data_IF_666538738377
#
_entry.id   IF_666538738377
#
_cell.length_a   1.000
_cell.length_b   1.000
_cell.length_c   1.000
_cell.angle_alpha   90.00
_cell.angle_beta   90.00
_cell.angle_gamma   90.00
#
_symmetry.space_group_name_H-M   'P 1'
#
loop_
_entity.id
_entity.type
_entity.pdbx_description
1 polymer ?
#
# COMPACT_ATOMS: atom_id res chain seq x y z
N UNK A 1 -22.81 -16.20 20.19
CA UNK A 1 -22.01 -14.92 20.59
C UNK A 1 -21.39 -14.91 19.58
N UNK A 2 -21.72 -13.41 18.84
CA UNK A 2 -21.01 -13.47 17.50
C UNK A 2 -20.06 -12.30 17.89
N UNK A 3 -18.54 -12.17 18.13
CA UNK A 3 -17.29 -11.47 18.08
C UNK A 3 -17.38 -10.34 16.82
N UNK A 4 -18.55 -9.70 17.23
CA UNK A 4 -18.89 -8.24 16.33
C UNK A 4 -17.44 -7.16 16.24
N UNK A 5 -16.78 -7.37 15.08
CA UNK A 5 -16.03 -6.13 14.83
C UNK A 5 -15.29 -5.87 15.66
N UNK A 6 -14.32 -7.01 15.56
CA UNK A 6 -12.71 -6.50 15.55
C UNK A 6 -12.16 -5.47 14.24
N UNK A 7 -11.73 -4.30 14.68
CA UNK A 7 -11.38 -3.93 14.15
C UNK A 7 -10.00 -4.36 13.01
N UNK A 8 -10.32 -4.09 11.65
CA UNK A 8 -9.48 -4.76 10.87
C UNK A 8 -7.83 -4.63 10.94
N UNK A 9 -7.80 -3.40 11.73
CA UNK A 9 -6.36 -3.39 11.98
C UNK A 9 -5.66 -3.96 13.07
N UNK A 10 -6.37 -4.95 14.17
CA UNK A 10 -6.03 -5.99 14.94
C UNK A 10 -6.40 -7.25 14.79
N UNK A 11 -7.13 -7.65 13.35
CA UNK A 11 -7.38 -8.94 12.39
C UNK A 11 -6.24 -9.31 12.32
N UNK A 12 -6.01 -10.86 12.80
CA UNK A 12 -5.25 -12.31 11.91
C UNK A 12 -4.68 -11.77 10.45
N UNK A 13 -6.05 -11.30 10.13
CA UNK A 13 -5.86 -11.37 8.49
C UNK A 13 -4.71 -10.29 8.34
N UNK A 14 -5.14 -8.97 9.19
CA UNK A 14 -3.53 -8.19 8.67
C UNK A 14 -2.87 -8.43 9.14
N UNK A 15 -2.63 -8.83 10.29
CA UNK A 15 -0.88 -9.60 10.62
C UNK A 15 -0.39 -10.00 9.78
N UNK A 16 -1.24 -11.30 9.34
CA UNK A 16 -0.60 -12.81 8.53
C UNK A 16 -0.12 -11.15 7.20
N UNK A 17 -1.00 -10.54 6.58
CA UNK A 17 -0.34 -9.67 5.32
C UNK A 17 0.99 -9.01 5.43
N UNK A 18 0.85 -8.52 6.41
CA UNK A 18 2.37 -7.45 6.91
C UNK A 18 3.69 -8.57 7.00
N UNK A 19 3.34 -9.68 7.69
CA UNK A 19 4.26 -10.94 7.86
C UNK A 19 4.70 -11.38 6.62
N UNK A 20 3.67 -11.87 5.82
CA UNK A 20 4.11 -11.90 4.18
C UNK A 20 4.26 -10.18 3.29
N UNK A 21 3.90 -9.23 3.56
CA UNK A 21 4.56 -7.94 3.16
C UNK A 21 6.12 -7.91 3.25
N UNK A 22 6.44 -8.15 4.59
CA UNK A 22 7.64 -8.20 5.11
C UNK A 22 8.97 -8.94 4.33
N UNK A 23 8.34 -10.45 4.35
CA UNK A 23 8.66 -11.31 3.77
C UNK A 23 9.12 -11.21 2.22
N UNK A 24 8.55 -10.20 1.39
CA UNK A 24 8.78 -10.02 -0.09
C UNK A 24 10.05 -9.43 -0.54
N UNK A 25 10.39 -10.34 -1.22
CA UNK A 25 11.93 -9.89 -1.68
C UNK A 25 11.85 -8.24 -2.50
N UNK A 26 10.77 -7.75 -3.15
CA UNK A 26 10.53 -6.83 -3.92
C UNK A 26 9.48 -7.00 -4.44
N UNK A 27 8.33 -5.82 -4.91
CA UNK A 27 7.18 -5.56 -5.60
C UNK A 27 7.38 -4.60 -6.31
N UNK A 28 6.50 -4.41 -7.55
CA UNK A 28 6.32 -2.69 -8.22
C UNK A 28 4.98 -2.26 -7.39
N UNK A 29 4.63 -1.41 -7.42
CA UNK A 29 3.31 -0.50 -6.73
C UNK A 29 3.33 0.53 -8.50
N UNK A 30 2.30 -0.03 -9.20
CA UNK A 30 1.81 0.74 -10.40
C UNK A 30 0.81 2.44 -10.41
N UNK A 31 1.48 3.13 -10.14
CA UNK A 31 0.46 4.19 -9.72
C UNK A 31 1.08 5.69 -10.29
N UNK A 32 0.20 6.81 -10.21
CA UNK A 32 0.51 8.06 -10.86
C UNK A 32 1.31 8.66 -9.72
N UNK A 33 2.18 9.79 -10.83
CA UNK A 33 2.75 10.57 -9.52
C UNK A 33 2.35 11.51 -8.39
N UNK A 34 1.07 12.01 -8.51
CA UNK A 34 0.44 12.56 -7.34
C UNK A 34 -0.27 11.02 -6.58
N UNK A 35 -0.71 10.11 -6.92
CA UNK A 35 -0.91 8.64 -5.97
C UNK A 35 -0.16 8.16 -5.16
N UNK A 36 1.26 8.56 -5.99
CA UNK A 36 2.71 7.89 -5.16
C UNK A 36 2.98 9.13 -4.44
N UNK A 37 2.89 10.59 -4.53
CA UNK A 37 3.05 11.66 -3.43
C UNK A 37 2.03 11.58 -2.20
N UNK A 38 1.16 11.17 -2.62
CA UNK A 38 -0.05 10.98 -1.44
C UNK A 38 0.59 10.05 -0.83
N UNK A 39 0.50 8.71 -0.97
CA UNK A 39 1.32 7.57 -0.29
C UNK A 39 2.13 7.67 0.33
N UNK A 40 3.77 8.33 -0.27
CA UNK A 40 4.33 8.32 0.08
C UNK A 40 4.37 9.30 1.27
N UNK A 41 3.79 10.34 1.29
CA UNK A 41 3.31 11.00 2.93
C UNK A 41 2.84 10.36 3.38
N UNK A 42 1.85 9.66 3.60
CA UNK A 42 1.15 8.95 4.55
C UNK A 42 1.76 7.72 5.27
N UNK A 43 2.34 6.89 4.58
CA UNK A 43 3.88 5.83 4.79
C UNK A 43 4.72 6.43 5.69
N UNK A 44 5.30 7.80 4.93
CA UNK A 44 6.53 8.32 6.18
C UNK A 44 5.59 8.93 7.58
N UNK A 45 6.51 8.07 8.43
CA UNK A 45 6.42 8.52 9.76
C UNK A 45 7.51 9.26 9.98
N UNK A 46 7.34 9.49 11.06
CA UNK A 46 8.62 10.27 11.97
C UNK A 46 9.32 9.41 12.40
N UNK A 47 9.39 8.93 13.30
CA UNK A 47 9.72 7.56 13.93
C UNK A 47 9.82 6.28 12.95
N UNK A 48 9.46 6.08 11.70
CA UNK A 48 10.53 4.66 10.78
C UNK A 48 11.40 5.17 10.31
N UNK A 49 12.57 3.87 10.22
CA UNK A 49 13.49 3.87 9.44
C UNK A 49 13.58 3.14 8.34
N UNK A 50 12.58 3.03 7.94
CA UNK A 50 12.10 2.67 6.39
C UNK A 50 11.80 3.98 5.48
N UNK A 51 13.05 3.67 4.59
CA UNK A 51 12.96 5.28 3.58
C UNK A 51 12.20 4.62 2.28
N UNK A 52 11.89 5.29 1.86
CA UNK A 52 10.68 5.46 0.45
C UNK A 52 11.36 5.56 -0.85
N UNK A 53 11.26 5.43 -2.31
CA UNK A 53 11.72 6.08 -3.16
C UNK A 53 11.10 7.26 -3.29
N UNK A 54 12.27 8.09 -3.76
CA UNK A 54 12.24 9.52 -3.65
C UNK A 54 10.95 9.78 -4.71
N UNK A 55 10.46 11.23 -4.89
CA UNK A 55 9.47 11.93 -5.61
C UNK A 55 9.88 11.18 -7.15
N UNK A 56 8.48 11.21 -7.67
CA UNK A 56 8.89 10.73 -9.62
C UNK A 56 9.59 12.21 -10.22
N UNK A 57 10.78 12.05 -10.84
CA UNK A 57 10.50 12.98 -11.61
C UNK A 57 10.22 14.13 -12.27
N UNK A 58 10.75 15.26 -12.32
CA UNK A 58 9.63 16.77 -12.67
C UNK A 58 9.68 15.88 -13.87
N UNK A 59 8.61 16.08 -14.87
CA UNK A 59 8.13 16.12 -15.99
C UNK A 59 7.43 14.83 -16.19
N UNK A 60 7.27 13.87 -15.51
CA UNK A 60 6.40 13.29 -15.87
C UNK A 60 4.72 13.43 -16.21
N UNK A 61 3.83 13.11 -17.67
CA UNK A 61 2.87 13.84 -18.04
C UNK A 61 1.94 13.19 -17.18
N UNK A 62 0.96 14.19 -16.48
CA UNK A 62 -0.01 14.05 -15.85
C UNK A 62 -0.83 12.75 -16.55
N UNK A 63 -1.24 11.23 -15.74
CA UNK A 63 -1.87 10.58 -16.12
C UNK A 63 -1.21 9.34 -16.52
N UNK A 64 0.13 9.54 -16.35
CA UNK A 64 1.34 8.10 -17.00
C UNK A 64 1.41 7.36 -15.68
N UNK A 65 1.61 6.37 -15.43
CA UNK A 65 1.45 5.39 -14.47
C UNK A 65 3.36 4.93 -14.52
N UNK A 66 3.45 4.90 -13.09
CA UNK A 66 5.06 5.09 -12.62
C UNK A 66 5.10 3.66 -11.99
N UNK A 67 5.86 2.87 -12.42
CA UNK A 67 6.85 1.84 -11.43
C UNK A 67 7.25 2.51 -10.62
N UNK A 68 7.14 2.02 -9.40
CA UNK A 68 7.98 2.43 -7.68
C UNK A 68 8.01 0.99 -7.53
N UNK A 69 9.21 0.60 -7.56
CA UNK A 69 9.76 -0.84 -6.74
C UNK A 69 9.63 -0.44 -5.42
N UNK A 70 8.91 -1.87 -4.41
CA UNK A 70 8.71 -2.10 -3.30
C UNK A 70 9.84 -2.87 -2.19
N UNK A 71 10.94 -2.80 -1.08
CA UNK A 71 10.98 -3.74 -0.63
C UNK A 71 10.08 -4.63 0.16
N UNK A 72 10.28 -5.78 1.10
CA UNK A 72 9.28 -5.66 1.67
C UNK A 72 8.87 -5.21 3.11
N UNK A 73 10.23 -4.41 3.54
CA UNK A 73 9.52 -3.16 4.51
C UNK A 73 8.89 -2.31 4.37
N UNK A 74 9.21 -1.75 2.96
CA UNK A 74 8.07 -0.77 2.40
C UNK A 74 6.78 -1.06 2.15
N UNK A 75 6.92 -2.04 1.42
CA UNK A 75 5.20 -2.39 1.40
C UNK A 75 4.88 -2.98 2.51
N UNK A 76 5.30 -3.66 3.58
CA UNK A 76 4.38 -3.67 5.18
C UNK A 76 4.35 -2.05 5.53
N UNK A 77 5.08 -1.37 5.57
CA UNK A 77 4.80 -0.05 5.96
C UNK A 77 3.78 0.63 5.45
N UNK A 78 3.58 0.51 4.43
CA UNK A 78 2.79 1.21 3.25
C UNK A 78 1.31 0.82 2.91
N UNK A 79 1.33 -0.66 3.56
CA UNK A 79 -0.06 -1.61 3.78
C UNK A 79 -0.58 -1.25 5.28
N UNK A 80 0.27 -1.32 6.11
CA UNK A 80 -0.13 -0.73 7.63
C UNK A 80 -0.77 0.50 7.50
N UNK A 81 0.08 1.56 6.98
CA UNK A 81 -0.22 3.13 6.82
C UNK A 81 -1.61 3.34 6.22
N UNK A 82 -1.44 2.96 5.06
CA UNK A 82 -2.92 3.05 4.39
C UNK A 82 -4.30 2.41 5.20
N UNK A 83 -4.06 1.47 5.71
CA UNK A 83 -5.37 0.77 6.64
C UNK A 83 -5.04 1.50 7.53
N UNK A 84 -4.49 2.43 8.56
CA UNK A 84 -4.31 3.39 9.49
C UNK A 84 -5.44 4.95 8.34
N UNK A 85 -4.81 5.26 7.89
CA UNK A 85 -5.43 5.92 6.68
C UNK A 85 -6.83 6.03 6.42
N UNK A 86 -7.18 4.52 6.27
CA UNK A 86 -8.86 4.60 6.16
C UNK A 86 -9.84 4.89 7.42
N UNK A 87 -9.10 5.16 8.68
CA UNK A 87 -9.95 5.34 9.66
C UNK A 87 -10.45 6.72 9.97
N UNK A 88 -11.81 7.18 10.23
CA UNK A 88 -12.28 8.30 10.53
C UNK A 88 -11.64 9.60 10.46
N UNK A 89 -11.11 8.91 11.73
CA UNK A 89 -9.81 10.31 12.25
C UNK A 89 -8.21 10.46 11.77
N UNK A 90 -8.47 9.44 10.71
CA UNK A 90 -6.95 9.76 10.18
C UNK A 90 -6.80 10.48 8.53
N UNK A 91 -7.70 10.09 8.25
CA UNK A 91 -8.14 10.83 6.83
C UNK A 91 -8.26 12.20 6.88
N UNK A 92 -7.60 13.26 5.96
CA UNK A 92 -7.51 14.66 5.45
C UNK A 92 -8.96 14.56 4.88
N UNK A 93 -9.13 14.00 3.78
CA UNK A 93 -9.98 14.69 2.78
C UNK A 93 -11.27 13.06 2.59
N UNK A 94 -12.19 13.03 2.30
CA UNK A 94 -12.87 11.73 1.53
C UNK A 94 -12.03 11.16 0.80
N UNK A 95 -11.24 11.92 -0.26
CA UNK A 95 -10.33 11.88 -1.38
C UNK A 95 -9.51 10.68 -1.22
N UNK A 96 -8.42 11.22 0.09
CA UNK A 96 -7.57 10.89 0.75
C UNK A 96 -7.82 9.46 0.95
N UNK A 97 -8.88 9.45 1.65
CA UNK A 97 -9.56 8.36 2.47
C UNK A 97 -9.78 6.67 1.51
N UNK A 98 -10.31 7.39 0.30
CA UNK A 98 -10.59 6.37 -0.82
C UNK A 98 -9.80 5.83 -1.61
N UNK A 99 -8.68 6.56 -1.80
CA UNK A 99 -7.16 6.62 -1.88
C UNK A 99 -6.26 5.51 -1.11
N UNK A 100 -6.77 6.07 0.26
CA UNK A 100 -5.78 4.83 0.96
C UNK A 100 -6.34 3.43 1.00
N UNK A 101 -7.94 3.11 1.28
CA UNK A 101 -8.68 2.12 1.01
C UNK A 101 -8.39 1.23 -0.17
N UNK A 102 -8.42 1.72 -1.45
CA UNK A 102 -8.06 1.39 -2.59
C UNK A 102 -6.43 0.47 -2.87
N UNK A 103 -5.53 1.25 -2.51
CA UNK A 103 -4.03 1.22 -2.16
C UNK A 103 -4.12 -0.31 -0.62
N UNK A 104 -4.78 -0.40 0.08
CA UNK A 104 -5.15 -1.89 1.11
C UNK A 104 -5.29 -2.04 0.47
N UNK A 105 -6.59 -2.35 -0.61
CA UNK A 105 -7.54 -3.06 -0.10
C UNK A 105 -6.69 -4.20 -1.63
N UNK A 106 -6.12 -3.33 -2.79
CA UNK A 106 -5.18 -3.51 -3.83
C UNK A 106 -3.83 -4.37 -3.72
N UNK A 107 -3.16 -4.29 -2.51
CA UNK A 107 -1.88 -4.68 -1.72
C UNK A 107 -2.35 -5.98 -0.75
N UNK A 108 -3.67 -5.77 -0.36
CA UNK A 108 -4.52 -6.77 0.43
C UNK A 108 -4.64 -8.33 -0.68
N UNK A 109 -5.20 -8.25 -1.90
CA UNK A 109 -5.35 -9.01 -2.83
C UNK A 109 -3.90 -9.20 -3.30
N UNK A 110 -2.88 -8.96 -3.62
CA UNK A 110 -1.91 -9.47 -3.84
C UNK A 110 -1.48 -10.96 -2.76
N UNK A 111 -1.36 -9.72 -1.57
CA UNK A 111 -0.43 -10.56 -0.56
C UNK A 111 -1.22 -11.84 -0.06
N UNK A 112 -2.73 -12.20 -0.42
CA UNK A 112 -3.69 -12.64 0.04
C UNK A 112 -3.32 -14.06 -0.68
N UNK A 113 -2.56 -13.67 -1.98
CA UNK A 113 -1.93 -14.75 -2.86
C UNK A 113 -0.85 -15.17 -3.23
N UNK A 114 -0.40 -14.67 -2.60
CA UNK A 114 1.52 -14.49 -1.95
C UNK A 114 1.53 -15.95 -1.11
N UNK A 115 1.98 -17.07 -1.51
CA UNK A 115 2.83 -18.36 -0.45
C UNK A 115 4.07 -18.19 -0.16
N UNK A 116 4.70 -18.06 0.70
CA UNK A 116 5.82 -17.46 1.71
C UNK A 116 6.82 -19.15 1.80
N UNK A 117 5.92 -20.42 1.40
CA UNK A 117 6.70 -21.74 1.64
C UNK A 117 6.95 -21.84 0.35
N UNK A 118 6.95 -20.80 -0.70
CA UNK A 118 7.13 -21.23 -2.02
C UNK A 118 9.06 -21.02 -2.29
N UNK A 119 9.68 -21.91 -3.25
CA UNK A 119 11.06 -21.78 -3.18
C UNK A 119 11.54 -20.18 -3.84
N UNK A 120 12.55 -19.60 -3.21
CA UNK A 120 13.50 -18.70 -3.21
C UNK A 120 13.32 -17.98 -4.83
N UNK A 121 12.48 -16.68 -5.09
CA UNK A 121 12.71 -16.11 -6.38
C UNK A 121 11.44 -16.15 -7.06
N UNK A 122 10.02 -16.96 -6.32
CA UNK A 122 9.23 -16.66 -6.57
C UNK A 122 8.59 -14.92 -6.64
N UNK A 123 8.15 -14.84 -8.03
CA UNK A 123 7.83 -13.59 -8.32
C UNK A 123 6.42 -13.04 -8.03
N UNK A 124 6.16 -11.85 -7.37
CA UNK A 124 5.06 -11.28 -6.54
C UNK A 124 4.44 -10.30 -7.87
N UNK A 125 3.06 -10.50 -7.85
CA UNK A 125 2.28 -9.64 -8.94
C UNK A 125 2.68 -8.01 -7.77
N UNK A 126 2.77 -7.21 -9.71
CA UNK A 126 2.63 -5.84 -9.16
C UNK A 126 1.43 -5.61 -8.64
N UNK A 127 1.11 -4.53 -7.97
CA UNK A 127 0.07 -4.12 -7.48
C UNK A 127 -0.06 -2.96 -7.61
N UNK A 128 -1.66 -2.32 -8.69
CA UNK A 128 -1.64 -1.66 -9.62
C UNK A 128 -2.99 -0.64 -8.99
N UNK A 129 -2.71 0.39 -8.67
CA UNK A 129 -3.39 1.72 -8.67
C UNK A 129 -4.00 2.32 -9.85
N UNK A 130 -4.86 2.00 -10.47
CA UNK A 130 -5.54 2.48 -11.17
C UNK A 130 -6.72 3.39 -10.95
N UNK A 131 -6.08 4.23 -10.15
CA UNK A 131 -7.33 5.76 -9.85
C UNK A 131 -7.49 6.08 -10.96
N UNK A 132 -8.24 6.12 -11.76
CA UNK A 132 -9.23 7.50 -12.48
C UNK A 132 -9.82 8.05 -11.14
N UNK A 133 -8.88 8.77 -10.20
CA UNK A 133 -9.81 9.79 -9.65
C UNK A 133 -10.73 10.59 -10.67
N UNK A 134 -12.16 10.55 -10.55
CA UNK A 134 -13.26 10.88 -11.23
C UNK A 134 -12.72 12.17 -11.31
N UNK A 135 -12.07 12.94 -12.47
CA UNK A 135 -12.54 13.69 -13.05
C UNK A 135 -13.78 14.26 -13.27
N UNK A 136 -14.35 14.86 -12.03
CA UNK A 136 -15.85 16.02 -12.85
C UNK A 136 -14.96 17.19 -12.81
#
# INVERSE_FOLDING_TARGET
>A
MVLRNIPLKWSRTHRTRLEKAAGVAQVNLLCTALTWKLLRVQAATQWSTVKFPGEAKEGTKDGEMLRIPLTGPQLAQLVERTLWGTLPMSAQTPGHRALYQRTYDAAAAVLDGVDLSVADGAAVPDIIIDARIATE
#
